data_IF_656076135351
#
_entry.id   IF_656076135351
#
_cell.length_a   1.000
_cell.length_b   1.000
_cell.length_c   1.000
_cell.angle_alpha   90.00
_cell.angle_beta   90.00
_cell.angle_gamma   90.00
#
_symmetry.space_group_name_H-M   'P 1'
#
loop_
_entity.id
_entity.type
_entity.pdbx_description
1 polymer ?
#
# COMPACT_ATOMS: atom_id res chain seq x y z
N UNK A 1 -2.52 8.24 -2.91
CA UNK A 1 -4.68 8.75 -3.50
C UNK A 1 -5.27 8.14 -2.52
N UNK A 2 -5.85 9.38 -1.96
CA UNK A 2 -6.05 9.43 -0.64
C UNK A 2 -7.78 9.01 -0.42
N UNK A 3 -8.26 8.25 -1.24
CA UNK A 3 -9.18 7.23 -0.79
C UNK A 3 -9.59 6.34 0.35
N UNK A 4 -10.13 6.81 0.77
CA UNK A 4 -11.08 5.86 1.86
C UNK A 4 -11.07 4.34 1.39
N UNK A 5 -10.50 3.33 2.42
CA UNK A 5 -11.10 2.05 1.59
C UNK A 5 -12.16 1.22 2.04
N UNK A 6 -12.38 0.32 0.67
CA UNK A 6 -14.06 -0.22 1.53
C UNK A 6 -14.18 -0.84 2.29
N UNK A 7 -15.13 -1.63 3.17
CA UNK A 7 -15.55 -2.06 4.71
C UNK A 7 -15.15 -3.60 4.43
N UNK A 8 -15.17 -4.33 2.97
CA UNK A 8 -14.28 -5.58 2.66
C UNK A 8 -13.16 -5.29 1.78
N UNK A 9 -11.50 -5.64 2.23
CA UNK A 9 -10.26 -5.60 1.51
C UNK A 9 -10.01 -6.88 1.12
N UNK A 10 -9.19 -7.08 -0.19
CA UNK A 10 -8.44 -8.39 -0.19
C UNK A 10 -7.23 -7.51 -0.76
N UNK A 11 -6.34 -8.14 0.03
CA UNK A 11 -4.98 -7.30 -0.36
C UNK A 11 -4.42 -8.64 -1.10
N UNK A 12 -3.77 -8.44 -2.40
CA UNK A 12 -2.63 -8.99 -3.64
C UNK A 12 -1.73 -8.84 -3.00
N UNK A 13 -0.50 -9.64 -3.32
CA UNK A 13 0.96 -9.47 -2.58
C UNK A 13 1.43 -10.61 -4.00
N UNK A 14 2.52 -9.71 -4.34
CA UNK A 14 3.54 -10.20 -5.54
C UNK A 14 3.97 -11.86 -4.99
N UNK A 15 4.97 -12.37 -6.02
CA UNK A 15 5.44 -13.31 -5.45
C UNK A 15 7.13 -12.53 -5.50
N UNK A 16 8.06 -13.03 -4.69
CA UNK A 16 9.53 -13.19 -4.67
C UNK A 16 9.67 -12.84 -6.42
N UNK A 17 10.90 -11.62 -6.33
CA UNK A 17 11.28 -11.40 -7.67
C UNK A 17 10.67 -10.28 -8.75
N UNK A 18 9.67 -11.44 -9.14
CA UNK A 18 8.69 -10.35 -10.37
C UNK A 18 7.44 -9.59 -9.59
N UNK A 19 7.28 -9.76 -8.33
CA UNK A 19 6.36 -9.19 -7.85
C UNK A 19 4.79 -9.87 -8.28
N UNK A 20 3.85 -8.72 -8.30
CA UNK A 20 2.57 -9.15 -8.84
C UNK A 20 2.54 -9.14 -10.60
N UNK A 21 1.88 -10.20 -10.89
CA UNK A 21 1.70 -10.55 -12.23
C UNK A 21 1.05 -9.12 -12.98
N UNK A 22 1.08 -8.65 -14.01
CA UNK A 22 0.82 -7.77 -14.96
C UNK A 22 -0.77 -8.11 -15.06
N UNK A 23 -1.54 -9.05 -15.27
CA UNK A 23 -2.58 -9.41 -14.96
C UNK A 23 -3.72 -9.00 -13.81
N UNK A 24 -2.90 -9.44 -12.55
CA UNK A 24 -2.76 -9.26 -11.32
C UNK A 24 -3.18 -7.64 -10.72
N UNK A 25 -2.07 -6.73 -11.15
CA UNK A 25 -2.02 -5.46 -11.17
C UNK A 25 -3.00 -4.79 -11.65
N UNK A 26 -3.44 -5.33 -12.80
CA UNK A 26 -4.81 -4.61 -13.89
C UNK A 26 -6.13 -5.11 -12.95
N UNK A 27 -6.47 -5.65 -12.20
CA UNK A 27 -7.31 -6.09 -11.85
C UNK A 27 -7.26 -5.98 -10.08
N UNK A 28 -6.95 -5.15 -9.65
CA UNK A 28 -6.71 -4.56 -8.54
C UNK A 28 -7.63 -2.82 -8.63
N UNK A 29 -8.59 -2.58 -8.06
CA UNK A 29 -8.42 -1.88 -7.62
C UNK A 29 -7.80 -0.33 -7.06
N UNK A 30 -7.22 -0.71 -6.55
CA UNK A 30 -5.94 0.05 -5.81
C UNK A 30 -4.58 -0.36 -6.27
N UNK A 31 -4.01 0.56 -6.25
CA UNK A 31 -2.50 0.07 -6.34
C UNK A 31 -1.20 0.95 -5.57
N UNK A 32 -0.99 0.67 -4.41
CA UNK A 32 -0.11 0.85 -3.50
C UNK A 32 1.32 0.39 -2.90
N UNK A 33 2.01 1.46 -2.55
CA UNK A 33 3.42 0.45 -2.22
C UNK A 33 4.11 1.07 -0.86
N UNK A 34 4.67 0.12 0.21
CA UNK A 34 5.15 1.03 1.52
C UNK A 34 6.31 1.80 1.16
N UNK A 35 6.30 2.84 1.25
CA UNK A 35 7.72 3.78 1.38
C UNK A 35 8.84 3.07 1.89
N UNK A 36 10.04 3.19 1.08
CA UNK A 36 11.72 2.36 1.57
C UNK A 36 12.55 3.66 1.46
N UNK A 37 13.57 3.00 2.16
CA UNK A 37 14.62 4.20 1.99
C UNK A 37 15.07 3.72 0.73
N UNK A 38 15.76 4.63 -0.16
CA UNK A 38 16.96 4.52 -1.15
C UNK A 38 17.49 3.12 -0.90
N UNK A 39 17.62 2.40 -2.47
CA UNK A 39 18.31 1.30 -2.43
C UNK A 39 17.79 0.30 -1.66
N UNK A 40 17.14 -0.13 -1.19
CA UNK A 40 15.97 -1.30 -0.92
C UNK A 40 14.89 -1.74 -2.35
N UNK A 41 15.23 -2.62 -2.69
CA UNK A 41 14.62 -3.17 -3.99
C UNK A 41 13.02 -3.64 -3.55
N UNK A 42 13.01 -4.53 -2.09
CA UNK A 42 11.53 -4.55 -1.64
C UNK A 42 11.92 -5.57 -0.56
N UNK A 43 10.80 -5.67 0.23
CA UNK A 43 10.49 -6.17 1.39
C UNK A 43 10.20 -7.80 1.45
N UNK A 44 10.37 -8.30 2.58
CA UNK A 44 10.00 -9.49 2.53
C UNK A 44 8.03 -9.46 2.73
N UNK A 45 7.76 -11.13 2.13
CA UNK A 45 6.61 -10.64 1.70
C UNK A 45 5.56 -10.65 2.88
N UNK A 46 5.74 -11.75 3.44
CA UNK A 46 5.29 -11.47 5.48
C UNK A 46 5.48 -10.32 5.90
N UNK A 47 6.39 -10.02 5.95
CA UNK A 47 7.09 -8.43 6.24
C UNK A 47 5.74 -7.48 5.96
N UNK A 48 5.76 -7.15 4.91
CA UNK A 48 5.00 -6.48 3.95
C UNK A 48 3.25 -6.65 4.44
N UNK A 49 2.92 -7.76 4.17
CA UNK A 49 1.73 -8.39 4.71
C UNK A 49 1.09 -7.69 5.77
N UNK A 50 2.02 -8.00 7.09
CA UNK A 50 2.10 -7.66 8.33
C UNK A 50 1.83 -5.94 8.40
N UNK A 51 2.70 -5.10 7.82
CA UNK A 51 2.27 -3.93 7.09
C UNK A 51 1.72 -3.55 6.98
N UNK A 52 0.89 -3.63 5.96
CA UNK A 52 -0.17 -3.05 4.71
C UNK A 52 -1.58 -3.67 5.69
N UNK A 53 -1.49 -4.98 6.74
CA UNK A 53 -2.54 -5.24 7.06
C UNK A 53 -2.91 -4.05 8.32
N UNK A 54 -1.84 -4.25 9.06
CA UNK A 54 -1.77 -2.89 10.06
C UNK A 54 -2.17 -1.95 9.74
N UNK A 55 -1.65 -1.11 8.55
CA UNK A 55 -2.24 0.44 8.08
C UNK A 55 -3.44 0.02 7.90
N UNK A 56 -4.03 -1.20 6.94
CA UNK A 56 -5.88 -1.11 7.19
C UNK A 56 -6.47 -1.30 7.96
N UNK A 57 -6.19 -1.69 9.25
CA UNK A 57 -7.08 -1.31 10.92
C UNK A 57 -7.22 -0.23 11.33
N UNK A 58 -5.83 0.77 11.20
CA UNK A 58 -5.37 1.79 11.70
C UNK A 58 -5.62 2.72 10.35
N UNK A 59 -6.33 3.78 9.90
CA UNK A 59 -6.53 4.56 9.19
C UNK A 59 -5.46 5.62 9.39
N UNK A 60 -4.56 5.97 8.18
CA UNK A 60 -3.61 6.94 8.48
C UNK A 60 -4.33 8.23 8.75
N UNK A 61 -3.16 9.19 9.77
CA UNK A 61 -3.85 9.91 9.88
C UNK A 61 -4.26 11.18 9.13
N UNK A 62 -5.54 11.28 9.02
CA UNK A 62 -5.82 12.56 7.85
C UNK A 62 -5.06 13.28 7.43
N UNK A 63 -4.45 13.24 6.40
CA UNK A 63 -3.41 14.15 5.83
C UNK A 63 -3.95 15.51 6.43
N UNK A 64 -3.16 16.08 7.38
CA UNK A 64 -3.49 17.50 7.74
C UNK A 64 -3.54 18.33 6.60
N UNK A 65 -4.71 18.73 6.13
CA UNK A 65 -4.48 20.12 5.16
C UNK A 65 -3.20 21.30 5.93
N UNK A 66 -2.06 21.23 5.43
CA UNK A 66 -1.17 22.15 5.68
C UNK A 66 -2.16 23.62 5.21
N UNK A 67 -2.82 24.26 6.01
CA UNK A 67 -3.12 25.83 5.26
C UNK A 67 -2.04 26.11 4.34
N UNK A 68 -2.58 26.43 3.18
CA UNK A 68 -1.79 27.33 2.31
C UNK A 68 -1.28 28.98 2.95
N UNK A 69 0.25 28.82 3.40
CA UNK A 69 0.24 30.44 3.88
C UNK A 69 0.03 31.34 3.21
N UNK A 70 -0.87 32.52 3.43
CA UNK A 70 -1.18 33.38 2.71
C UNK A 70 0.50 33.86 1.84
#
# INVERSE_FOLDING_TARGET
>A
GDREPPRRIAVALGGEGEGLRPLVRRACDFLTSIPMAPGVDSLNVAVAAGIALYALVKPPPRASRVPAIP
#
